data_IF_595755325730
#
_entry.id   IF_595755325730
#
_cell.length_a   1.000
_cell.length_b   1.000
_cell.length_c   1.000
_cell.angle_alpha   90.00
_cell.angle_beta   90.00
_cell.angle_gamma   90.00
#
_symmetry.space_group_name_H-M   'P 1'
#
loop_
_entity.id
_entity.type
_entity.pdbx_description
1 polymer ?
#
# COMPACT_ATOMS: atom_id res chain seq x y z
N UNK A 1 8.50 10.02 0.09
CA UNK A 1 7.79 10.04 1.32
C UNK A 1 7.95 9.14 2.36
N UNK A 2 8.01 9.50 3.80
CA UNK A 2 7.96 8.70 4.87
C UNK A 2 6.85 7.94 5.58
N UNK A 3 6.95 7.23 5.47
CA UNK A 3 6.15 5.82 5.93
C UNK A 3 6.35 4.66 7.00
N UNK A 4 5.00 4.21 8.04
CA UNK A 4 5.68 2.97 8.33
C UNK A 4 4.84 2.04 7.42
N UNK A 5 5.34 1.07 6.47
CA UNK A 5 5.03 0.20 5.84
C UNK A 5 4.50 -1.22 7.16
N UNK A 6 3.34 -1.75 7.74
CA UNK A 6 2.72 -2.29 8.30
C UNK A 6 3.07 -3.79 7.48
N UNK A 7 2.58 -3.82 6.35
CA UNK A 7 1.93 -5.34 5.71
C UNK A 7 2.66 -4.93 4.38
N UNK A 8 2.68 -6.15 3.64
CA UNK A 8 2.28 -6.34 2.05
C UNK A 8 1.96 -7.05 1.48
N UNK A 9 1.23 -7.26 0.89
CA UNK A 9 0.33 -8.30 0.28
C UNK A 9 0.82 -8.18 -1.28
N UNK A 10 1.27 -9.33 -2.02
CA UNK A 10 0.83 -9.91 -3.52
C UNK A 10 -0.20 -11.04 -3.49
N UNK A 11 -1.01 -10.57 -5.07
CA UNK A 11 -1.94 -11.49 -5.24
C UNK A 11 -1.70 -12.00 -6.70
N UNK A 12 -1.61 -13.00 -7.04
CA UNK A 12 -1.33 -13.23 -8.78
C UNK A 12 -2.66 -14.43 -8.39
N UNK A 13 -3.99 -14.26 -8.76
CA UNK A 13 -4.96 -15.37 -8.93
C UNK A 13 -5.85 -15.12 -10.07
N UNK A 14 -5.97 -16.56 -10.79
CA UNK A 14 -6.88 -16.78 -12.19
C UNK A 14 -7.65 -17.79 -11.49
N UNK A 15 -8.97 -17.60 -12.22
CA UNK A 15 -10.20 -18.60 -12.37
C UNK A 15 -10.91 -18.79 -13.04
N UNK A 16 -12.04 -19.63 -13.09
CA UNK A 16 -13.37 -18.92 -13.56
C UNK A 16 -14.75 -18.59 -12.60
N UNK A 17 -15.53 -17.45 -13.02
CA UNK A 17 -16.67 -17.62 -12.15
C UNK A 17 -17.66 -18.35 -12.17
N UNK A 18 -18.28 -19.20 -11.30
CA UNK A 18 -19.26 -20.16 -11.19
C UNK A 18 -20.64 -19.79 -12.00
N UNK A 19 -20.81 -18.58 -11.76
CA UNK A 19 -22.24 -18.28 -12.04
C UNK A 19 -22.49 -17.84 -13.49
N UNK A 20 -21.18 -17.42 -13.65
CA UNK A 20 -21.35 -16.10 -14.87
C UNK A 20 -20.37 -16.82 -16.37
N UNK A 21 -19.99 -18.06 -15.59
CA UNK A 21 -18.64 -18.82 -16.47
C UNK A 21 -17.43 -17.93 -17.14
N UNK A 22 -17.40 -16.59 -16.85
CA UNK A 22 -16.41 -15.61 -17.03
C UNK A 22 -14.95 -15.73 -16.26
N UNK A 23 -13.62 -16.05 -17.38
CA UNK A 23 -12.80 -15.81 -16.42
C UNK A 23 -12.70 -14.59 -16.06
N UNK A 24 -11.80 -14.73 -15.18
CA UNK A 24 -11.75 -13.54 -13.48
C UNK A 24 -9.78 -13.79 -13.65
N UNK A 25 -9.55 -12.56 -13.30
CA UNK A 25 -7.61 -12.63 -12.61
C UNK A 25 -7.88 -11.10 -12.18
N UNK A 26 -7.11 -11.52 -10.77
CA UNK A 26 -6.64 -10.28 -9.63
C UNK A 26 -5.35 -10.57 -9.66
N UNK A 27 -4.90 -9.59 -10.39
CA UNK A 27 -3.67 -9.04 -10.37
C UNK A 27 -2.92 -7.92 -9.19
N UNK A 28 -2.47 -7.97 -8.12
CA UNK A 28 -2.24 -6.83 -7.47
C UNK A 28 -1.33 -7.35 -6.48
N UNK A 29 -0.47 -5.68 -6.27
CA UNK A 29 0.53 -5.82 -5.03
C UNK A 29 0.15 -4.62 -4.01
N UNK A 30 0.29 -4.63 -2.78
CA UNK A 30 -0.71 -3.42 -2.03
C UNK A 30 0.29 -3.75 -0.71
N UNK A 31 1.01 -2.41 -0.42
CA UNK A 31 1.36 -1.81 0.94
C UNK A 31 0.41 -1.67 1.25
N UNK A 32 0.36 -1.50 3.06
CA UNK A 32 -0.32 -1.46 3.65
C UNK A 32 0.15 -0.83 4.97
N UNK A 33 0.05 0.76 5.00
CA UNK A 33 1.15 1.83 5.57
C UNK A 33 0.38 2.44 6.64
N UNK A 34 0.87 3.12 7.97
CA UNK A 34 0.44 3.60 8.95
C UNK A 34 0.95 5.41 8.45
N UNK A 35 0.01 5.83 8.60
CA UNK A 35 -0.26 7.41 7.54
C UNK A 35 -0.85 8.05 9.26
N UNK A 36 -0.66 9.25 9.72
CA UNK A 36 -0.70 9.93 10.78
C UNK A 36 -2.15 10.69 10.04
N UNK A 37 -3.12 10.65 11.25
CA UNK A 37 -4.20 11.44 10.52
C UNK A 37 -4.05 12.52 12.00
N UNK A 38 -5.15 13.47 12.07
CA UNK A 38 -5.77 14.47 13.15
C UNK A 38 -6.73 14.91 12.07
N UNK A 39 -7.94 15.08 12.93
CA UNK A 39 -9.23 15.77 12.45
C UNK A 39 -9.82 16.42 13.42
N UNK A 40 -10.23 17.11 13.38
CA UNK A 40 -10.34 18.58 14.61
C UNK A 40 -12.27 18.73 14.88
N UNK A 41 -12.92 18.12 15.77
CA UNK A 41 -14.31 18.41 16.19
C UNK A 41 -14.42 19.74 17.20
N UNK A 42 -15.01 20.56 16.74
CA UNK A 42 -14.78 21.61 17.05
C UNK A 42 -16.19 22.08 18.11
N UNK A 43 -15.96 22.36 19.67
CA UNK A 43 -16.81 22.25 20.48
C UNK A 43 -18.28 23.42 20.33
N UNK A 44 -18.42 24.05 19.02
CA UNK A 44 -18.25 25.03 18.88
C UNK A 44 -19.89 24.39 17.79
N UNK A 45 -19.36 23.73 16.95
CA UNK A 45 -20.42 22.86 16.32
C UNK A 45 -20.69 21.64 15.92
N UNK A 46 -20.31 20.71 16.82
CA UNK A 46 -20.47 19.19 16.59
C UNK A 46 -19.48 18.68 15.23
N UNK A 47 -18.69 19.19 14.72
CA UNK A 47 -17.68 18.69 13.29
C UNK A 47 -17.05 17.14 13.53
N UNK A 48 -15.72 16.95 13.87
CA UNK A 48 -14.68 15.71 13.89
C UNK A 48 -13.65 15.71 14.39
N UNK A 49 -13.46 15.39 16.15
CA UNK A 49 -11.73 15.24 16.60
C UNK A 49 -12.02 13.48 16.48
N UNK A 50 -10.95 13.59 15.69
CA UNK A 50 -10.38 11.99 15.61
C UNK A 50 -8.53 12.01 15.60
N UNK A 51 -7.37 11.63 16.44
CA UNK A 51 -5.89 11.78 15.76
C UNK A 51 -5.95 10.23 16.17
N UNK A 52 -4.17 10.22 15.25
CA UNK A 52 -3.91 8.57 15.79
C UNK A 52 -3.07 8.17 13.87
N UNK A 53 -3.21 6.90 13.89
CA UNK A 53 -3.04 6.25 12.61
C UNK A 53 -3.90 5.89 11.88
N UNK A 54 -3.93 5.76 10.52
CA UNK A 54 -4.88 5.35 9.65
C UNK A 54 -3.77 4.28 8.51
N UNK A 55 -4.89 3.38 8.82
CA UNK A 55 -4.11 2.48 7.38
C UNK A 55 -4.65 2.85 6.11
N UNK A 56 -3.53 2.84 5.50
CA UNK A 56 -3.69 3.08 3.78
C UNK A 56 -3.35 2.16 3.43
N UNK A 57 -3.68 1.85 1.72
CA UNK A 57 -3.28 0.92 0.98
C UNK A 57 -3.09 1.48 -0.14
N UNK A 58 -1.58 1.71 -0.52
CA UNK A 58 -1.04 2.11 -1.69
C UNK A 58 -0.71 0.59 -2.72
N UNK A 59 -0.89 0.43 -3.93
CA UNK A 59 -0.85 -0.10 -5.25
C UNK A 59 0.69 0.12 -4.91
N UNK A 60 1.25 -1.16 -5.90
CA UNK A 60 2.30 -1.01 -6.42
C UNK A 60 2.65 -1.27 -7.89
N UNK A 61 3.33 -0.15 -8.16
CA UNK A 61 3.44 0.16 -9.50
C UNK A 61 2.03 0.10 -10.21
N UNK A 62 1.99 0.53 -11.50
CA UNK A 62 1.33 -0.13 -12.70
C UNK A 62 1.39 -1.71 -13.11
N UNK A 63 0.08 -2.37 -13.81
CA UNK A 63 0.13 -3.30 -14.33
C UNK A 63 1.39 -3.71 -15.00
N UNK A 64 1.89 -5.13 -15.07
CA UNK A 64 1.26 -6.36 -13.91
C UNK A 64 1.75 -5.87 -12.64
N UNK A 65 1.08 -5.73 -11.63
CA UNK A 65 1.74 -5.35 -9.70
C UNK A 65 1.89 -6.05 -9.29
N UNK A 66 2.00 -7.73 -9.50
CA UNK A 66 2.58 -8.94 -9.03
C UNK A 66 3.64 -8.69 -9.86
N UNK A 67 4.41 -8.08 -10.75
CA UNK A 67 5.37 -8.15 -11.49
C UNK A 67 6.71 -7.25 -10.38
N UNK A 68 6.03 -6.23 -10.08
CA UNK A 68 6.42 -4.85 -8.91
C UNK A 68 7.32 -5.53 -7.99
N UNK A 69 6.55 -6.61 -7.13
CA UNK A 69 6.79 -7.04 -5.83
C UNK A 69 8.56 -7.53 -5.52
N UNK A 70 8.56 -8.42 -7.01
CA UNK A 70 10.30 -8.64 -6.62
C UNK A 70 10.96 -7.43 -7.52
N UNK A 71 10.61 -6.80 -8.14
CA UNK A 71 11.12 -5.83 -8.84
C UNK A 71 11.73 -4.49 -7.70
N UNK A 72 10.95 -4.19 -6.86
CA UNK A 72 11.19 -3.09 -5.95
C UNK A 72 11.40 -3.82 -4.65
N UNK A 73 12.06 -5.06 -4.75
CA UNK A 73 12.43 -6.16 -3.53
C UNK A 73 11.48 -6.12 -1.81
N UNK A 74 10.44 -6.64 -2.59
CA UNK A 74 9.57 -6.16 -1.34
C UNK A 74 10.10 -7.70 -0.45
N UNK A 75 9.97 -8.84 -1.48
CA UNK A 75 10.44 -10.07 -0.76
C UNK A 75 11.33 -9.78 0.38
N UNK A 76 12.25 -8.60 0.48
CA UNK A 76 13.54 -9.10 1.12
C UNK A 76 13.03 -8.57 2.32
N UNK A 77 12.10 -7.60 2.62
CA UNK A 77 11.58 -6.91 3.89
C UNK A 77 10.59 -7.65 4.46
N UNK A 78 10.68 -8.75 4.40
CA UNK A 78 9.91 -10.28 4.75
C UNK A 78 10.87 -10.46 6.33
N UNK A 79 10.09 -10.17 7.25
CA UNK A 79 10.65 -10.27 8.68
C UNK A 79 11.21 -9.10 9.81
N UNK A 80 11.36 -7.95 8.53
CA UNK A 80 11.48 -6.85 8.93
C UNK A 80 10.55 -5.38 9.10
N UNK A 81 9.61 -6.02 8.62
CA UNK A 81 8.14 -5.45 9.39
C UNK A 81 7.69 -5.56 10.46
N UNK A 82 6.95 -4.36 11.23
CA UNK A 82 6.55 -2.90 10.55
C UNK A 82 7.84 -2.33 10.93
N UNK A 83 8.15 -1.23 9.71
CA UNK A 83 9.37 -0.71 9.49
C UNK A 83 8.96 0.63 8.70
N UNK A 84 9.75 1.49 9.17
CA UNK A 84 10.01 2.78 8.53
C UNK A 84 10.88 2.88 6.58
N UNK A 85 10.00 3.09 5.96
CA UNK A 85 11.03 3.18 4.48
C UNK A 85 10.09 4.48 4.26
N UNK A 86 11.40 5.24 3.16
CA UNK A 86 10.81 6.08 2.32
C UNK A 86 10.09 5.53 1.05
N UNK A 87 9.60 6.11 0.52
CA UNK A 87 8.40 5.58 -1.12
C UNK A 87 8.81 6.96 -1.61
N UNK A 88 8.66 6.45 -3.13
CA UNK A 88 8.46 7.38 -4.21
C UNK A 88 6.94 7.21 -4.87
N UNK A 89 5.98 7.66 -4.86
CA UNK A 89 4.48 7.66 -5.48
C UNK A 89 4.36 8.50 -6.69
N UNK A 90 4.03 7.75 -7.68
CA UNK A 90 3.54 8.29 -8.94
C UNK A 90 1.99 8.15 -8.93
N UNK A 91 1.25 8.36 -10.09
CA UNK A 91 -0.33 8.83 -10.67
C UNK A 91 0.12 7.28 -11.88
N UNK A 92 -0.69 6.37 -11.26
CA UNK A 92 -0.77 4.83 -12.35
C UNK A 92 -2.38 4.94 -12.96
N UNK A 93 -2.52 3.15 -13.01
CA UNK A 93 -3.85 2.92 -13.23
C UNK A 93 -3.99 1.64 -12.48
N UNK A 94 -5.27 1.21 -11.67
CA UNK A 94 -5.83 -0.06 -11.49
C UNK A 94 -6.03 -0.88 -12.32
N UNK A 95 -6.95 -2.34 -11.58
CA UNK A 95 -6.87 -3.15 -12.58
C UNK A 95 -8.26 -3.10 -13.99
N UNK A 96 -8.89 -1.86 -13.08
CA UNK A 96 -10.27 -1.35 -14.06
C UNK A 96 -10.26 -0.32 -14.72
N UNK A 97 -8.68 0.52 -14.82
CA UNK A 97 -8.49 1.43 -15.43
C UNK A 97 -8.29 2.71 -15.23
N UNK A 98 -8.93 2.65 -13.78
CA UNK A 98 -9.40 4.11 -12.81
C UNK A 98 -7.62 4.78 -12.32
N UNK A 99 -7.69 5.83 -12.47
CA UNK A 99 -6.36 6.77 -11.49
C UNK A 99 -6.07 6.04 -10.64
N UNK A 100 -5.01 5.93 -9.96
CA UNK A 100 -4.64 5.52 -8.42
C UNK A 100 -3.41 5.52 -8.27
N UNK A 101 -2.82 6.17 -6.98
CA UNK A 101 -1.45 6.41 -6.18
C UNK A 101 -0.64 5.44 -6.19
N UNK A 102 0.14 5.44 -6.68
CA UNK A 102 0.88 3.93 -7.17
C UNK A 102 2.24 4.12 -6.45
N UNK A 103 3.23 3.22 -5.49
CA UNK A 103 4.51 3.03 -4.87
C UNK A 103 5.45 3.09 -6.35
N UNK A 104 6.10 3.30 -6.90
CA UNK A 104 7.02 3.26 -7.74
C UNK A 104 8.31 2.81 -6.97
N UNK A 105 9.24 3.38 -6.07
CA UNK A 105 10.04 2.83 -5.18
C UNK A 105 9.62 2.81 -4.34
N UNK A 106 10.74 1.82 -3.22
CA UNK A 106 10.95 1.93 -1.96
C UNK A 106 12.12 1.99 -1.63
N UNK A 107 12.97 2.50 -0.39
CA UNK A 107 14.24 2.70 0.07
C UNK A 107 13.66 2.44 1.87
N UNK A 108 14.11 1.53 2.14
CA UNK A 108 14.27 1.04 3.58
C UNK A 108 15.10 2.34 4.69
N UNK A 109 13.98 2.08 5.71
CA UNK A 109 14.95 3.51 6.44
C UNK A 109 15.93 2.53 7.79
N UNK A 110 16.74 2.05 7.71
CA UNK A 110 17.82 1.36 8.50
C UNK A 110 17.59 1.97 9.94
N UNK A 111 17.04 1.72 11.06
CA UNK A 111 17.17 2.30 12.28
C UNK A 111 18.61 1.46 12.56
N UNK A 112 19.22 3.15 13.20
CA UNK A 112 20.67 2.81 13.50
C UNK A 112 20.55 1.88 14.87
N UNK A 113 20.55 0.79 15.45
CA UNK A 113 21.25 0.47 16.40
C UNK A 113 21.61 1.45 17.46
N UNK A 114 21.14 1.50 18.30
CA UNK A 114 21.60 2.26 19.56
C UNK A 114 22.51 0.53 19.71
N UNK A 115 23.90 0.90 19.87
CA UNK A 115 24.56 0.05 20.83
C UNK A 115 24.26 -0.03 22.59
#
# INVERSE_FOLDING_TARGET
MKIVIKRIESIDRKGVNKDSGKEWHIDATNIIADVPFEDEKSEKDNSTVAFGFKDIVYQVGEKPSAGNYYKLGLDKLKGQLPMECEIEIAQGFDNFGNPKVCVIDIKPIKKANPQ
#
